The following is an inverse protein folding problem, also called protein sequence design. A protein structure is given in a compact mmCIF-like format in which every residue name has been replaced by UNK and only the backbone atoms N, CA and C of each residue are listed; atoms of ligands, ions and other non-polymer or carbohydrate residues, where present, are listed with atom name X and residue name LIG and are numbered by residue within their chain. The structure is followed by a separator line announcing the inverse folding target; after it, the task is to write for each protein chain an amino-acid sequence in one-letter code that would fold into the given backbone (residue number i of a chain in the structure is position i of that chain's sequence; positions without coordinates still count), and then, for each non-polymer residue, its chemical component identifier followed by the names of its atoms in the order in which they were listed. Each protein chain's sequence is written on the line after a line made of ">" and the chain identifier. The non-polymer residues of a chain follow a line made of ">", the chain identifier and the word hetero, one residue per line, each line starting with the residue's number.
data_IF_801918946838
#
_entry.id   IF_801918946838
#
_cell.length_a   1.000
_cell.length_b   1.000
_cell.length_c   1.000
_cell.angle_alpha   90.00
_cell.angle_beta   90.00
_cell.angle_gamma   90.00
#
_symmetry.space_group_name_H-M   'P 1'
#
loop_
_entity.id
_entity.type
_entity.pdbx_description
1 polymer ?
#
# COMPACT_ATOMS: atom_id res chain seq x y z
N UNK A 1 17.53 -44.60 26.36
CA UNK A 1 18.87 -44.21 26.21
C UNK A 1 17.97 -42.37 25.38
N UNK A 2 17.53 -41.26 26.32
CA UNK A 2 17.07 -39.98 26.29
C UNK A 2 18.19 -39.11 25.36
N UNK A 3 17.71 -38.85 23.83
CA UNK A 3 18.81 -37.86 23.25
C UNK A 3 18.15 -36.33 23.98
N UNK A 4 18.90 -35.97 24.10
CA UNK A 4 19.10 -34.81 24.49
C UNK A 4 18.25 -33.34 23.83
N UNK A 5 17.08 -32.72 23.95
CA UNK A 5 16.87 -32.02 23.38
C UNK A 5 18.23 -30.42 23.46
N UNK A 6 18.95 -30.74 22.52
CA UNK A 6 19.54 -29.37 22.75
C UNK A 6 19.25 -27.86 22.47
N UNK A 7 19.83 -27.37 23.92
CA UNK A 7 19.79 -26.24 23.95
C UNK A 7 20.24 -24.99 23.08
N UNK A 8 18.82 -24.60 22.34
CA UNK A 8 19.08 -23.80 20.77
C UNK A 8 18.83 -22.66 21.20
N UNK A 9 19.62 -21.60 21.83
CA UNK A 9 19.90 -20.19 22.15
C UNK A 9 19.25 -19.17 20.47
N UNK A 10 19.56 -20.41 19.62
CA UNK A 10 18.79 -19.13 18.41
C UNK A 10 17.69 -20.19 17.90
N UNK A 11 16.49 -19.59 17.65
CA UNK A 11 15.15 -19.80 16.82
C UNK A 11 16.14 -19.88 15.49
N UNK A 12 16.11 -21.07 15.18
CA UNK A 12 16.68 -21.39 13.48
C UNK A 12 16.01 -20.39 12.77
N UNK A 13 16.99 -19.68 11.80
CA UNK A 13 16.81 -18.84 11.28
C UNK A 13 15.43 -19.01 10.02
N UNK A 14 14.08 -18.60 10.17
CA UNK A 14 13.50 -18.71 9.35
C UNK A 14 13.69 -18.67 8.04
N UNK A 15 13.83 -19.87 7.42
CA UNK A 15 13.85 -20.36 5.68
C UNK A 15 13.07 -20.06 5.38
N UNK A 16 13.17 -19.01 4.86
CA UNK A 16 11.63 -18.03 3.72
C UNK A 16 11.88 -19.09 2.23
N UNK A 17 10.88 -19.72 2.31
CA UNK A 17 10.91 -20.56 1.08
C UNK A 17 11.40 -19.77 -0.66
N UNK A 18 11.15 -20.30 -1.38
CA UNK A 18 11.74 -20.11 -2.61
C UNK A 18 10.71 -18.75 -3.12
N UNK A 19 9.54 -19.06 -2.86
CA UNK A 19 8.27 -17.82 -3.56
C UNK A 19 8.39 -16.93 -2.46
N UNK A 20 9.16 -17.18 -1.16
CA UNK A 20 8.83 -15.54 -0.63
C UNK A 20 9.92 -14.80 -0.87
N UNK A 21 11.03 -15.33 -0.99
CA UNK A 21 12.30 -14.37 -1.73
C UNK A 21 11.61 -14.34 -2.93
N UNK A 22 11.35 -14.60 -3.57
CA UNK A 22 11.08 -13.93 -4.91
C UNK A 22 9.76 -12.89 -4.65
N UNK A 23 8.56 -13.60 -3.70
CA UNK A 23 7.58 -12.19 -3.56
C UNK A 23 8.58 -10.95 -3.00
N UNK A 24 9.33 -11.40 -1.72
CA UNK A 24 9.89 -10.26 -1.16
C UNK A 24 10.73 -9.39 -2.15
N UNK A 25 11.96 -9.88 -3.49
CA UNK A 25 12.83 -9.53 -4.14
C UNK A 25 11.36 -8.81 -5.21
N UNK A 26 10.82 -8.89 -5.75
CA UNK A 26 9.39 -7.82 -6.52
C UNK A 26 8.70 -6.60 -5.58
N UNK A 27 8.24 -6.90 -4.50
CA UNK A 27 7.97 -5.82 -3.89
C UNK A 27 9.39 -4.98 -3.69
N UNK A 28 10.59 -5.68 -3.35
CA UNK A 28 11.87 -4.41 -3.28
C UNK A 28 11.94 -4.18 -4.64
N UNK A 29 11.84 -4.68 -5.72
CA UNK A 29 12.43 -3.93 -7.09
C UNK A 29 10.75 -2.79 -7.32
N UNK A 30 9.72 -3.15 -6.99
CA UNK A 30 9.22 -1.69 -6.89
C UNK A 30 9.32 -0.40 -5.43
N UNK A 31 9.36 -0.92 -4.52
CA UNK A 31 10.35 0.11 -4.08
C UNK A 31 11.31 0.65 -4.28
N UNK A 32 12.04 -0.16 -4.77
CA UNK A 32 13.29 0.83 -5.39
C UNK A 32 13.13 1.30 -6.71
N UNK A 33 11.86 1.24 -7.62
CA UNK A 33 11.94 2.06 -8.27
C UNK A 33 10.95 3.35 -7.97
N UNK A 34 10.24 3.01 -7.14
CA UNK A 34 9.53 4.69 -6.33
C UNK A 34 10.87 5.23 -6.01
N UNK A 35 11.29 5.01 -5.09
CA UNK A 35 12.82 5.20 -4.51
C UNK A 35 13.63 6.41 -5.99
N UNK A 36 13.42 5.54 -6.91
CA UNK A 36 14.80 6.01 -8.37
C UNK A 36 13.36 7.35 -9.06
N UNK A 37 12.00 7.30 -8.86
CA UNK A 37 11.39 7.82 -9.33
C UNK A 37 11.13 9.59 -8.46
N UNK A 38 11.88 9.65 -6.68
CA UNK A 38 11.55 10.37 -6.35
C UNK A 38 13.00 10.93 -6.25
N UNK A 39 13.72 10.30 -6.33
CA UNK A 39 15.38 10.94 -6.17
C UNK A 39 16.12 11.07 -7.78
N UNK A 40 15.65 10.25 -8.68
CA UNK A 40 16.01 10.87 -9.93
C UNK A 40 15.92 11.96 -10.28
N UNK A 41 16.54 12.10 -11.36
CA UNK A 41 16.48 13.46 -12.54
C UNK A 41 15.68 13.19 -13.68
N UNK A 42 14.38 12.45 -13.76
CA UNK A 42 13.63 12.02 -15.15
C UNK A 42 13.66 11.39 -16.09
N UNK A 43 15.20 10.85 -15.83
CA UNK A 43 15.87 9.80 -16.95
C UNK A 43 14.96 8.58 -17.51
N UNK A 44 14.54 7.97 -16.63
CA UNK A 44 13.24 6.84 -16.52
C UNK A 44 12.15 7.28 -17.15
N UNK A 45 11.38 6.75 -18.18
CA UNK A 45 9.77 6.65 -18.19
C UNK A 45 9.39 6.73 -17.19
N UNK A 46 8.43 7.20 -16.42
CA UNK A 46 7.65 7.71 -15.56
C UNK A 46 6.59 6.61 -15.70
N UNK A 47 5.72 6.58 -16.78
CA UNK A 47 4.68 5.63 -16.18
C UNK A 47 5.11 4.08 -16.36
N UNK A 48 6.31 4.03 -17.03
CA UNK A 48 7.23 2.37 -17.23
C UNK A 48 7.02 1.91 -15.98
N UNK A 49 8.21 2.89 -14.99
CA UNK A 49 8.88 3.03 -14.01
C UNK A 49 7.85 2.69 -13.12
N UNK A 50 6.39 3.89 -12.84
CA UNK A 50 5.34 3.19 -12.24
C UNK A 50 4.76 1.78 -12.33
N UNK A 51 4.55 1.32 -13.69
CA UNK A 51 4.02 0.44 -14.08
C UNK A 51 4.92 -1.11 -13.29
N UNK A 52 6.13 -0.59 -13.46
CA UNK A 52 6.75 -2.31 -12.73
C UNK A 52 6.61 -1.71 -11.63
N UNK A 53 6.99 -0.56 -10.88
CA UNK A 53 6.74 -0.49 -9.10
C UNK A 53 5.31 -1.39 -8.67
N UNK A 54 3.78 -1.32 -9.42
CA UNK A 54 2.52 -1.33 -9.18
C UNK A 54 2.92 -2.95 -9.08
N UNK A 55 2.94 -3.21 -10.78
CA UNK A 55 3.16 -4.78 -11.06
C UNK A 55 4.60 -5.57 -9.73
N UNK A 56 5.45 -5.37 -9.39
CA UNK A 56 6.45 -5.77 -8.47
C UNK A 56 5.61 -5.84 -6.67
N UNK A 57 4.66 -4.96 -6.51
CA UNK A 57 3.67 -4.59 -5.15
C UNK A 57 2.78 -6.27 -5.33
N UNK A 58 2.00 -5.93 -6.47
CA UNK A 58 0.83 -7.02 -6.87
C UNK A 58 1.08 -8.50 -7.30
N UNK A 59 2.21 -8.70 -7.84
CA UNK A 59 2.70 -9.81 -8.19
C UNK A 59 3.60 -10.44 -7.04
N UNK A 60 4.48 -9.59 -6.56
CA UNK A 60 5.50 -9.93 -5.27
C UNK A 60 3.97 -10.09 -4.01
N UNK A 61 3.23 -9.73 -3.61
CA UNK A 61 2.48 -9.82 -2.60
C UNK A 61 1.41 -11.45 -2.80
N UNK A 62 0.97 -11.05 -4.56
CA UNK A 62 0.22 -12.29 -4.67
C UNK A 62 1.14 -13.75 -4.58
N UNK A 63 2.29 -13.45 -4.55
CA UNK A 63 3.18 -14.91 -4.15
C UNK A 63 3.44 -15.16 -2.97
N UNK A 64 3.44 -13.73 -1.54
CA UNK A 64 3.07 -13.89 -0.33
C UNK A 64 1.71 -14.41 0.08
N UNK A 65 0.84 -14.52 -0.66
CA UNK A 65 -0.17 -15.17 -0.36
C UNK A 65 -0.83 -16.48 -0.81
N UNK A 66 -0.17 -16.46 -2.03
CA UNK A 66 -0.19 -18.43 -2.23
C UNK A 66 0.11 -19.23 -1.37
N UNK A 67 1.35 -18.99 -0.25
CA UNK A 67 1.45 -19.56 0.58
C UNK A 67 0.64 -19.77 1.71
N UNK A 68 -0.02 -18.63 1.84
CA UNK A 68 -1.47 -18.50 2.76
C UNK A 68 -2.43 -18.97 2.97
N UNK A 69 -2.71 -19.67 1.39
CA UNK A 69 -3.87 -20.12 0.61
C UNK A 69 -3.30 -21.95 1.07
N UNK A 70 -2.05 -22.30 1.31
CA UNK A 70 -1.49 -23.44 1.20
C UNK A 70 -1.91 -23.97 2.69
N UNK A 71 -2.10 -23.02 3.90
CA UNK A 71 -2.26 -22.83 5.18
C UNK A 71 -3.69 -23.53 5.84
N UNK A 72 -4.37 -24.68 6.46
CA UNK A 72 -5.02 -24.52 6.75
C UNK A 72 -6.18 -23.42 7.07
N UNK A 73 -7.42 -23.01 6.81
CA UNK A 73 -8.34 -21.92 6.97
C UNK A 73 -8.86 -21.98 8.48
N UNK A 74 -8.84 -20.76 8.83
CA UNK A 74 -9.14 -20.38 10.42
C UNK A 74 -8.74 -18.96 10.86
N UNK A 75 -8.24 -18.72 12.29
CA UNK A 75 -8.09 -17.72 13.13
C UNK A 75 -7.02 -18.21 13.66
N UNK A 76 -5.86 -18.31 13.03
CA UNK A 76 -4.87 -19.04 13.66
C UNK A 76 -3.71 -18.11 13.79
N UNK A 77 -3.58 -17.12 14.90
CA UNK A 77 -2.97 -16.16 15.37
C UNK A 77 -1.92 -16.31 16.16
N UNK A 78 -1.05 -17.92 15.81
CA UNK A 78 -0.40 -18.52 16.50
C UNK A 78 0.88 -17.64 16.82
N UNK A 79 1.34 -17.10 17.39
CA UNK A 79 2.85 -16.27 18.20
C UNK A 79 2.92 -14.97 17.26
N UNK A 80 1.96 -14.00 16.57
CA UNK A 80 1.97 -12.77 15.56
C UNK A 80 2.79 -11.68 16.71
N UNK A 81 2.30 -12.01 17.81
CA UNK A 81 2.75 -10.85 18.93
C UNK A 81 4.18 -11.18 19.15
N UNK A 82 4.93 -12.01 18.88
CA UNK A 82 6.56 -12.64 19.01
C UNK A 82 7.27 -12.72 17.93
N UNK A 83 6.77 -12.84 16.70
CA UNK A 83 7.08 -12.65 15.11
C UNK A 83 8.37 -10.78 15.32
N UNK A 84 9.18 -10.86 14.62
CA UNK A 84 10.42 -9.83 15.04
C UNK A 84 9.67 -8.95 13.64
N UNK A 85 8.68 -9.60 12.86
CA UNK A 85 8.10 -8.35 12.10
C UNK A 85 6.92 -7.45 12.29
N UNK A 86 5.87 -8.42 13.38
CA UNK A 86 5.21 -7.72 13.90
C UNK A 86 4.52 -7.39 15.23
N UNK A 87 6.09 -7.37 16.00
CA UNK A 87 6.44 -7.48 17.77
C UNK A 87 7.51 -6.00 17.46
N UNK A 88 6.32 -4.51 17.51
CA UNK A 88 7.74 -3.57 18.05
C UNK A 88 8.65 -3.62 16.96
N UNK A 89 9.22 -4.22 15.81
CA UNK A 89 10.12 -4.09 15.11
C UNK A 89 10.40 -3.77 14.31
N UNK A 90 12.09 -3.58 13.74
CA UNK A 90 12.12 -2.50 12.62
C UNK A 90 11.45 -1.88 11.28
N UNK A 91 10.78 -3.24 11.13
CA UNK A 91 9.69 -2.97 10.18
C UNK A 91 8.52 -1.79 10.59
N UNK A 92 8.04 -2.03 11.61
CA UNK A 92 7.20 -0.61 12.44
C UNK A 92 7.68 0.66 11.98
N UNK A 93 9.28 0.37 12.43
CA UNK A 93 9.66 2.18 12.27
C UNK A 93 9.66 2.34 10.97
N UNK A 94 10.10 1.71 10.25
CA UNK A 94 10.81 2.14 8.69
C UNK A 94 9.52 2.85 7.87
N UNK A 95 7.81 1.43 8.08
CA UNK A 95 6.91 2.03 7.90
C UNK A 95 6.69 3.46 7.87
N UNK A 96 6.89 3.40 9.42
CA UNK A 96 6.70 5.09 10.40
C UNK A 96 7.06 6.12 9.61
N UNK A 97 8.45 5.41 9.34
CA UNK A 97 9.45 7.48 8.72
C UNK A 97 9.19 7.01 7.66
N UNK A 98 8.61 6.04 6.61
CA UNK A 98 8.31 6.20 4.92
C UNK A 98 7.13 7.01 4.70
N UNK A 99 6.09 6.29 6.02
CA UNK A 99 4.56 7.75 6.15
C UNK A 99 4.49 8.58 6.19
N UNK A 100 5.11 8.72 7.40
CA UNK A 100 6.03 10.71 7.93
C UNK A 100 6.47 11.44 7.00
N UNK A 101 7.57 10.99 6.11
CA UNK A 101 8.09 11.45 5.02
C UNK A 101 7.40 11.72 3.97
N UNK A 102 7.00 10.73 3.70
CA UNK A 102 6.18 10.75 2.42
C UNK A 102 5.18 12.18 2.51
N UNK A 103 4.31 12.02 3.74
CA UNK A 103 3.06 13.37 3.79
C UNK A 103 3.96 14.54 4.29
N UNK A 104 5.28 14.39 4.53
CA UNK A 104 5.86 15.63 4.65
C UNK A 104 6.44 16.13 3.36
N UNK A 105 6.69 15.07 2.19
CA UNK A 105 6.80 15.84 0.93
C UNK A 105 5.60 16.14 0.39
N UNK A 106 4.60 15.61 0.56
CA UNK A 106 3.18 15.81 -0.04
C UNK A 106 2.82 17.26 0.26
N UNK A 107 2.95 17.39 1.61
CA UNK A 107 2.73 18.96 1.95
C UNK A 107 3.49 19.88 2.07
N UNK A 108 5.05 20.12 2.07
CA UNK A 108 5.83 21.51 2.31
C UNK A 108 6.49 20.60 0.69
N UNK A 109 6.99 20.05 0.18
CA UNK A 109 7.20 19.77 -1.02
C UNK A 109 6.78 19.13 -2.81
N UNK A 110 5.63 19.18 -2.79
CA UNK A 110 5.12 18.46 -4.18
C UNK A 110 5.75 18.46 -5.17
N UNK A 111 6.54 19.37 -5.45
CA UNK A 111 7.31 19.46 -6.85
C UNK A 111 8.23 18.16 -6.87
N UNK A 112 8.66 17.63 -5.69
CA UNK A 112 9.61 16.34 -5.54
C UNK A 112 9.01 15.01 -6.40
N UNK A 113 7.22 15.03 -5.76
CA UNK A 113 6.81 13.96 -6.64
C UNK A 113 6.26 14.20 -7.89
N UNK A 114 6.28 14.94 -8.87
CA UNK A 114 6.12 15.21 -10.01
C UNK A 114 6.26 14.06 -11.26
N UNK A 115 7.56 13.24 -10.48
CA UNK A 115 7.83 12.35 -11.41
C UNK A 115 6.85 11.04 -10.87
N UNK A 116 6.67 10.91 -10.35
CA UNK A 116 5.75 10.14 -9.09
C UNK A 116 4.47 9.86 -10.31
N UNK A 117 3.30 11.80 -9.87
CA UNK A 117 2.42 11.62 -10.36
C UNK A 117 2.41 12.01 -11.99
N UNK A 118 3.43 12.16 -12.77
CA UNK A 118 3.79 11.89 -14.16
C UNK A 118 3.57 10.11 -14.48
N UNK A 119 4.31 9.68 -13.78
CA UNK A 119 3.80 8.03 -13.81
C UNK A 119 2.68 7.56 -13.67
N UNK A 120 1.67 8.86 -12.68
CA UNK A 120 0.91 8.07 -12.90
C UNK A 120 -0.43 8.53 -13.86
N UNK A 121 0.34 9.54 -14.65
CA UNK A 121 -0.83 10.58 -16.03
C UNK A 121 -1.45 9.47 -16.60
N UNK A 122 -0.94 8.22 -17.27
CA UNK A 122 -1.94 7.26 -17.73
C UNK A 122 -3.18 7.02 -17.73
N UNK A 123 -2.94 6.31 -16.17
CA UNK A 123 -3.89 6.18 -15.22
C UNK A 123 -5.08 6.94 -14.85
N UNK A 124 -4.88 8.39 -14.61
CA UNK A 124 -4.99 9.30 -14.35
C UNK A 124 -6.48 9.88 -15.53
N UNK A 125 -5.79 9.87 -16.74
CA UNK A 125 -5.88 10.01 -17.94
C UNK A 125 -7.53 9.28 -18.21
N UNK A 126 -6.86 7.88 -18.24
CA UNK A 126 -7.95 6.79 -18.15
C UNK A 126 -9.50 6.62 -17.63
N UNK A 127 -9.18 7.61 -16.09
CA UNK A 127 -10.09 7.24 -15.10
C UNK A 127 -10.85 8.55 -15.02
N UNK A 128 -10.43 9.64 -14.96
CA UNK A 128 -10.47 11.06 -14.66
C UNK A 128 -10.42 12.30 -16.11
N UNK A 129 -10.35 11.58 -17.32
CA UNK A 129 -9.97 12.56 -18.74
C UNK A 129 -9.05 13.15 -18.02
N UNK A 130 -7.97 13.58 -16.97
CA UNK A 130 -7.16 14.99 -17.38
C UNK A 130 -6.42 14.25 -16.49
N UNK A 131 -4.39 15.13 -16.81
CA UNK A 131 -3.56 14.72 -16.20
C UNK A 131 -3.79 14.70 -14.52
N UNK A 132 -2.65 13.80 -13.60
CA UNK A 132 -2.54 13.25 -12.79
C UNK A 132 -1.93 14.53 -11.30
N UNK A 133 -2.69 14.85 -10.33
CA UNK A 133 -2.23 15.06 -9.57
C UNK A 133 -1.59 14.47 -8.35
N UNK A 134 -1.34 15.23 -7.37
CA UNK A 134 -0.66 14.56 -5.96
C UNK A 134 -1.72 13.70 -4.79
N UNK A 135 -2.80 14.11 -5.44
CA UNK A 135 -3.73 13.38 -4.48
C UNK A 135 -4.79 12.19 -5.10
N UNK A 136 -4.53 12.24 -6.29
CA UNK A 136 -4.41 11.37 -7.58
C UNK A 136 -3.29 10.32 -6.91
N UNK A 137 -2.24 10.46 -7.18
CA UNK A 137 -1.12 9.92 -6.54
C UNK A 137 -1.23 8.64 -5.52
N UNK A 138 -1.61 9.74 -4.06
CA UNK A 138 -2.19 9.33 -2.75
C UNK A 138 -3.12 8.72 -2.50
N UNK A 139 -4.42 8.54 -3.64
CA UNK A 139 -5.61 8.06 -3.54
C UNK A 139 -5.25 6.35 -3.77
N UNK A 140 -4.53 6.57 -5.18
CA UNK A 140 -4.02 5.15 -5.47
C UNK A 140 -3.20 4.50 -5.03
N UNK A 141 -2.40 4.88 -4.23
CA UNK A 141 -1.10 4.08 -3.25
C UNK A 141 -2.40 3.44 -2.15
N UNK A 142 -3.21 4.39 -1.68
CA UNK A 142 -3.81 4.54 -0.60
C UNK A 142 -5.11 3.01 -0.85
N UNK A 143 -5.80 3.46 -2.46
CA UNK A 143 -6.39 1.64 -2.71
C UNK A 143 -5.41 1.04 -3.11
N UNK A 144 -4.16 0.71 -3.50
CA UNK A 144 -3.36 -0.41 -3.94
C UNK A 144 -3.24 -0.81 -2.44
N UNK A 145 -3.03 -0.29 -1.56
CA UNK A 145 -2.53 -0.79 -0.28
C UNK A 145 -3.88 -1.70 0.63
N UNK A 146 -5.05 -0.84 0.51
CA UNK A 146 -6.12 -1.45 0.90
C UNK A 146 -6.83 -2.83 -0.11
N UNK A 147 -6.73 -2.47 -1.56
CA UNK A 147 -6.51 -4.06 -1.93
C UNK A 147 -5.75 -4.99 -1.75
N UNK A 148 -4.80 -4.98 -1.69
CA UNK A 148 -3.24 -5.78 -1.29
C UNK A 148 -3.44 -6.31 -0.18
N UNK A 149 -4.16 -5.85 0.94
CA UNK A 149 -4.14 -6.13 2.37
C UNK A 149 -5.77 -6.62 2.47
N UNK A 150 -6.77 -6.17 1.58
CA UNK A 150 -8.24 -6.63 1.73
C UNK A 150 -7.94 -8.09 1.25
N UNK A 151 -7.20 -8.19 -0.24
CA UNK A 151 -7.08 -9.50 -0.57
C UNK A 151 -6.65 -10.41 0.62
N UNK A 152 -4.88 -10.24 1.49
CA UNK A 152 -4.63 -10.86 2.40
C UNK A 152 -5.67 -11.06 3.49
N UNK A 153 -7.06 -9.98 3.61
CA UNK A 153 -7.78 -10.65 5.11
C UNK A 153 -8.82 -11.72 4.26
N UNK A 154 -8.90 -11.64 2.59
CA UNK A 154 -10.04 -12.44 2.69
C UNK A 154 -9.55 -13.90 2.50
N UNK A 155 -8.22 -14.08 2.49
CA UNK A 155 -7.63 -15.23 1.75
C UNK A 155 -7.28 -15.52 3.53
N UNK A 156 -6.77 -15.33 4.42
CA UNK A 156 -6.51 -15.52 6.29
C UNK A 156 -7.87 -15.70 6.81
N UNK A 157 -9.20 -15.15 6.43
CA UNK A 157 -10.54 -15.38 7.03
C UNK A 157 -11.61 -16.04 6.05
N UNK A 158 -11.09 -16.38 5.10
CA UNK A 158 -12.07 -17.28 4.16
C UNK A 158 -12.94 -17.95 4.81
N UNK A 159 -12.91 -18.35 6.02
CA UNK A 159 -14.03 -19.27 6.43
C UNK A 159 -15.08 -18.46 7.43
N UNK A 160 -15.12 -17.34 7.55
CA UNK A 160 -15.72 -16.53 8.40
C UNK A 160 -16.47 -15.16 7.24
N UNK A 161 -17.60 -15.58 7.24
CA UNK A 161 -18.48 -14.54 6.12
C UNK A 161 -18.87 -13.29 6.78
N UNK A 162 -18.57 -13.42 7.84
CA UNK A 162 -18.64 -11.81 8.68
C UNK A 162 -17.47 -11.23 7.74
N UNK A 163 -16.33 -11.47 7.94
CA UNK A 163 -15.30 -10.99 8.22
C UNK A 163 -14.91 -10.60 6.30
N UNK A 164 -15.23 -11.62 5.50
CA UNK A 164 -15.42 -11.67 3.92
C UNK A 164 -16.09 -10.71 3.65
N UNK A 165 -17.38 -10.78 3.99
CA UNK A 165 -18.31 -9.00 3.86
C UNK A 165 -17.88 -7.71 4.39
N UNK A 166 -16.96 -7.62 5.43
CA UNK A 166 -16.71 -6.40 5.96
C UNK A 166 -15.47 -5.84 5.26
N UNK A 167 -14.38 -6.98 4.46
CA UNK A 167 -13.56 -6.74 3.45
C UNK A 167 -14.13 -6.37 2.49
N UNK A 168 -14.55 -7.00 1.76
CA UNK A 168 -15.50 -6.37 0.58
C UNK A 168 -16.09 -5.35 0.76
N UNK A 169 -16.63 -4.70 1.53
CA UNK A 169 -17.37 -3.59 1.70
C UNK A 169 -16.32 -2.65 2.24
N UNK A 170 -15.22 -2.65 2.69
CA UNK A 170 -14.41 -1.77 2.71
C UNK A 170 -13.32 -1.55 1.41
N UNK A 171 -13.42 -2.51 1.01
CA UNK A 171 -12.31 -2.76 -0.38
C UNK A 171 -13.51 -1.92 -1.81
N UNK A 172 -14.61 -2.28 -1.73
CA UNK A 172 -15.78 -1.69 -2.43
C UNK A 172 -16.30 -0.01 -1.86
N UNK A 173 -16.04 0.24 -0.96
CA UNK A 173 -16.30 1.74 -0.82
C UNK A 173 -14.85 2.33 -0.97
N UNK A 174 -13.66 2.08 -0.83
CA UNK A 174 -12.48 2.45 -0.93
C UNK A 174 -12.50 2.62 -2.18
N UNK A 175 -12.40 1.85 -3.66
CA UNK A 175 -12.94 2.01 -4.78
C UNK A 175 -13.77 2.88 -5.28
N UNK A 176 -14.68 2.74 -5.04
CA UNK A 176 -15.79 3.91 -5.04
C UNK A 176 -14.91 5.14 -4.85
N UNK A 177 -15.46 5.02 -3.49
CA UNK A 177 -15.24 6.52 -3.60
C UNK A 177 -13.71 7.46 -3.33
N UNK A 178 -12.95 6.29 -3.78
CA UNK A 178 -11.55 7.41 -3.41
C UNK A 178 -11.13 7.62 -5.07
N UNK A 179 -11.95 7.46 -6.22
CA UNK A 179 -12.09 8.07 -7.60
C UNK A 179 -13.44 8.34 -8.73
N UNK A 180 -14.52 8.00 -7.44
CA UNK A 180 -16.12 8.33 -8.08
C UNK A 180 -16.44 9.93 -7.30
N UNK A 181 -15.50 9.78 -6.16
CA UNK A 181 -16.33 11.22 -5.58
C UNK A 181 -15.54 12.52 -5.97
N UNK A 182 -13.74 12.21 -6.45
CA UNK A 182 -13.26 13.42 -7.09
C UNK A 182 -13.73 13.75 -8.62
N UNK A 183 -14.55 12.54 -9.53
CA UNK A 183 -15.04 12.68 -10.46
C UNK A 183 -16.81 13.42 -10.62
N UNK A 184 -17.19 12.90 -9.38
CA UNK A 184 -18.79 13.23 -9.82
C UNK A 184 -18.71 14.82 -9.02
N UNK A 185 -17.90 15.22 -8.06
CA UNK A 185 -17.21 16.44 -7.70
C UNK A 185 -16.78 17.80 -9.15
N UNK A 186 -15.61 17.44 -9.75
CA UNK A 186 -15.43 17.97 -11.00
C UNK A 186 -16.54 17.93 -12.00
N UNK A 187 -17.91 16.84 -11.82
CA UNK A 187 -18.76 17.16 -13.06
C UNK A 187 -19.99 17.91 -12.80
N UNK A 188 -19.68 18.68 -11.56
CA UNK A 188 -20.21 19.91 -10.69
C UNK A 188 -19.69 20.57 -10.65
N UNK A 189 -18.58 20.97 -11.31
CA UNK A 189 -18.20 22.46 -11.25
C UNK A 189 -17.32 23.11 -9.89
N UNK A 190 -17.56 21.96 -8.71
CA UNK A 190 -17.41 22.30 -7.94
C UNK A 190 -15.24 22.26 -7.55
N UNK A 191 -14.35 22.89 -7.10
CA UNK A 191 -12.97 22.59 -6.85
C UNK A 191 -13.02 20.93 -6.14
N UNK A 192 -11.95 20.20 -6.52
CA UNK A 192 -12.23 18.95 -5.82
C UNK A 192 -11.68 18.93 -4.42
N UNK A 193 -12.97 18.49 -3.69
CA UNK A 193 -12.76 18.52 -2.34
C UNK A 193 -12.29 16.95 -1.89
N UNK A 194 -11.10 16.79 -1.81
CA UNK A 194 -10.98 15.22 -1.13
C UNK A 194 -10.72 15.56 0.01
N UNK A 195 -11.77 14.45 0.75
CA UNK A 195 -12.18 14.42 2.40
C UNK A 195 -11.14 14.62 3.55
N UNK A 196 -9.63 14.24 2.94
CA UNK A 196 -8.39 14.67 3.23
C UNK A 196 -8.16 16.19 4.12
N UNK A 197 -8.79 17.19 3.28
CA UNK A 197 -8.38 18.49 3.80
C UNK A 197 -9.20 18.99 5.04
N UNK A 198 -10.23 18.19 5.52
CA UNK A 198 -11.59 18.69 6.62
C UNK A 198 -10.66 18.78 8.21
N UNK A 199 -9.34 18.37 7.98
CA UNK A 199 -8.96 18.01 9.56
C UNK A 199 -7.28 18.49 9.43
N UNK A 200 -6.63 18.72 9.92
CA UNK A 200 -6.96 20.79 10.87
C UNK A 200 -6.15 21.33 9.34
N UNK A 201 -6.15 21.19 8.52
CA UNK A 201 -5.21 22.58 7.90
C UNK A 201 -5.89 23.63 7.24
N UNK A 202 -7.13 23.91 7.24
CA UNK A 202 -8.08 24.39 6.61
C UNK A 202 -9.10 25.20 7.37
N UNK A 203 -9.10 26.02 8.19
CA UNK A 203 -9.66 26.46 9.20
C UNK A 203 -10.26 28.02 8.51
N UNK A 204 -10.08 28.41 7.14
CA UNK A 204 -10.15 29.82 7.02
C UNK A 204 -11.79 29.06 5.98
N UNK A 205 -12.32 27.91 5.92
CA UNK A 205 -13.82 27.27 5.21
C UNK A 205 -14.37 27.20 6.15
N UNK A 206 -14.29 27.44 7.77
CA UNK A 206 -15.39 27.02 8.92
C UNK A 206 -15.27 29.07 9.12
N UNK A 207 -15.23 29.49 8.92
CA UNK A 207 -15.26 31.06 9.41
C UNK A 207 -14.81 32.23 8.27
N UNK A 208 -15.72 31.67 7.42
CA UNK A 208 -15.66 32.55 5.91
C UNK A 208 -15.69 34.32 6.48
N UNK A 209 -14.53 34.98 6.29
CA UNK A 209 -14.10 36.85 6.25
C UNK A 209 -15.36 37.30 5.55
#
# INVERSE_FOLDING_TARGET
>A
MEHNASLQLTTPGSRYSVRQRTGLALIGVGVLGLLVMLVGDGSLNPAFTMGVAMAGFLLGSGLLFADLLQQAPGVNNNGVWFSGATARGMAGWIMAIVFTGFYIILYWTPSNLEQLVRGTDALSAALRGRPSDQWFLYGLFYTLAILIMGARMLIKYRDNKYQIFRTISVMFFQLGLAFILPSLLLLLNEPEFYFSYFWPLKYDYLWPS
#
